data_IF_882304467873
#
_entry.id   IF_882304467873
#
_cell.length_a   1.000
_cell.length_b   1.000
_cell.length_c   1.000
_cell.angle_alpha   90.00
_cell.angle_beta   90.00
_cell.angle_gamma   90.00
#
_symmetry.space_group_name_H-M   'P 1'
#
loop_
_entity.id
_entity.type
_entity.pdbx_description
1 polymer ?
#
# COMPACT_ATOMS: atom_id res chain seq x y z
N UNK A 1 -8.14 1.22 -10.49
CA UNK A 1 -8.23 0.46 -9.28
C UNK A 1 -7.16 -0.24 -8.92
N UNK A 2 -6.34 -0.96 -9.86
CA UNK A 2 -5.09 -1.36 -9.35
C UNK A 2 -3.64 -0.50 -9.83
N UNK A 3 -2.50 0.07 -8.43
CA UNK A 3 -1.40 0.47 -8.63
C UNK A 3 -0.43 -0.22 -9.50
N UNK A 4 0.70 0.68 -10.11
CA UNK A 4 1.52 -0.24 -10.60
C UNK A 4 2.52 -0.25 -9.96
N UNK A 5 3.04 -1.41 -10.27
CA UNK A 5 4.43 -2.12 -9.42
C UNK A 5 5.09 -2.31 -10.61
N UNK A 6 6.48 -3.13 -9.61
CA UNK A 6 7.67 -3.52 -10.07
C UNK A 6 8.68 -3.89 -9.07
N UNK A 7 9.35 -5.10 -9.59
CA UNK A 7 9.96 -5.98 -8.40
C UNK A 7 11.44 -5.41 -9.23
N UNK A 8 12.04 -5.53 -8.05
CA UNK A 8 13.63 -5.57 -8.31
C UNK A 8 14.51 -6.23 -7.54
N UNK A 9 15.37 -7.04 -8.08
CA UNK A 9 16.21 -8.03 -7.41
C UNK A 9 17.40 -7.73 -7.15
N UNK A 10 18.28 -8.70 -6.54
CA UNK A 10 19.74 -8.32 -6.80
C UNK A 10 20.34 -7.21 -6.10
N UNK A 11 19.77 -6.65 -4.57
CA UNK A 11 19.99 -5.78 -4.30
C UNK A 11 20.95 -6.50 -2.68
N UNK A 12 21.76 -5.59 -2.17
CA UNK A 12 22.22 -5.25 -1.62
C UNK A 12 22.50 -3.67 -1.02
N UNK A 13 21.73 -3.25 0.34
CA UNK A 13 21.39 -2.27 0.49
C UNK A 13 23.15 -1.74 1.23
N UNK A 14 23.65 -3.10 1.89
CA UNK A 14 24.64 -2.68 3.00
C UNK A 14 25.96 -2.25 2.22
N UNK A 15 26.18 -3.66 0.80
CA UNK A 15 26.63 -3.04 -0.14
C UNK A 15 26.88 -1.77 -1.32
N UNK A 16 25.72 -1.57 -1.46
CA UNK A 16 24.91 -0.57 -2.03
C UNK A 16 25.06 -0.99 -3.62
N UNK A 17 24.45 -2.42 -3.72
CA UNK A 17 25.09 -2.98 -5.09
C UNK A 17 22.87 -2.69 -5.51
N UNK A 18 23.30 -2.59 -6.60
CA UNK A 18 21.70 -2.82 -7.14
C UNK A 18 20.78 -1.18 -6.87
N UNK A 19 21.55 -0.11 -6.28
CA UNK A 19 21.36 1.16 -6.53
C UNK A 19 20.40 2.02 -7.82
N UNK A 20 20.92 1.97 -8.74
CA UNK A 20 21.29 2.81 -9.97
C UNK A 20 19.70 1.43 -10.65
N UNK A 21 19.39 0.55 -10.12
CA UNK A 21 18.48 -0.35 -11.21
C UNK A 21 16.97 -0.30 -10.37
N UNK A 22 17.49 0.14 -8.93
CA UNK A 22 16.31 0.52 -7.69
C UNK A 22 15.68 1.79 -8.37
N UNK A 23 16.43 3.00 -8.60
CA UNK A 23 16.44 4.59 -9.08
C UNK A 23 15.87 4.36 -10.73
N UNK A 24 16.11 3.70 -11.14
CA UNK A 24 15.60 3.37 -12.32
C UNK A 24 14.36 2.88 -12.88
N UNK A 25 13.79 1.70 -11.14
CA UNK A 25 12.80 1.33 -11.59
C UNK A 25 11.91 1.84 -10.76
N UNK A 26 12.00 3.28 -9.93
CA UNK A 26 11.65 4.48 -9.05
C UNK A 26 10.76 5.47 -10.12
N UNK A 27 12.18 5.72 -10.92
CA UNK A 27 11.54 6.86 -12.07
C UNK A 27 10.76 6.05 -13.25
N UNK A 28 10.83 5.65 -13.81
CA UNK A 28 9.63 3.96 -14.86
C UNK A 28 8.06 4.41 -13.95
N UNK A 29 8.38 4.02 -12.72
CA UNK A 29 6.85 4.04 -12.08
C UNK A 29 6.70 5.49 -11.72
N UNK A 30 7.23 6.31 -11.43
CA UNK A 30 6.84 7.64 -11.20
C UNK A 30 6.18 8.11 -12.88
N UNK A 31 6.88 8.08 -13.46
CA UNK A 31 6.56 8.84 -15.27
C UNK A 31 5.10 7.95 -15.27
N UNK A 32 5.06 6.73 -15.40
CA UNK A 32 3.69 6.06 -15.53
C UNK A 32 2.83 6.97 -14.45
N UNK A 33 2.86 7.22 -13.42
CA UNK A 33 2.17 7.46 -12.43
C UNK A 33 1.43 9.13 -12.57
N UNK A 34 2.64 10.01 -12.95
CA UNK A 34 2.60 10.85 -13.73
C UNK A 34 1.86 11.09 -15.02
N UNK A 35 1.93 10.33 -15.75
CA UNK A 35 0.97 10.10 -17.47
C UNK A 35 -0.46 9.83 -16.46
N UNK A 36 -0.88 9.28 -15.66
CA UNK A 36 -1.87 9.03 -15.49
C UNK A 36 -2.77 10.07 -14.53
N UNK A 37 -2.04 10.48 -13.82
CA UNK A 37 -2.45 12.30 -13.07
C UNK A 37 -2.83 13.24 -13.99
N UNK A 38 -1.95 13.52 -15.10
CA UNK A 38 -2.25 14.22 -16.14
C UNK A 38 -3.49 14.00 -16.98
N UNK A 39 -3.67 12.59 -17.16
CA UNK A 39 -4.60 12.58 -17.67
C UNK A 39 -6.08 12.50 -16.92
N UNK A 40 -6.11 12.31 -15.19
CA UNK A 40 -7.45 13.10 -14.51
C UNK A 40 -7.07 14.22 -13.79
N UNK A 41 -6.48 14.58 -14.42
CA UNK A 41 -6.01 16.18 -13.78
C UNK A 41 -5.72 16.34 -12.31
N UNK A 42 -4.87 15.42 -11.71
CA UNK A 42 -4.48 14.99 -10.40
C UNK A 42 -3.26 16.14 -10.21
N UNK A 43 -3.24 16.96 -8.74
CA UNK A 43 -2.35 17.71 -8.90
C UNK A 43 -1.31 17.60 -7.87
N UNK A 44 -1.98 16.88 -7.13
CA UNK A 44 -0.46 15.92 -5.86
C UNK A 44 0.51 15.21 -7.16
N UNK A 45 2.06 15.39 -5.98
CA UNK A 45 2.96 14.87 -6.23
C UNK A 45 2.75 13.67 -6.39
N UNK A 46 3.20 12.72 -7.30
CA UNK A 46 3.50 11.01 -7.17
C UNK A 46 4.67 10.82 -6.29
N UNK A 47 4.48 9.46 -5.85
CA UNK A 47 4.68 8.96 -4.71
C UNK A 47 4.90 7.42 -4.95
N UNK A 48 6.33 6.68 -4.78
CA UNK A 48 6.21 5.69 -4.73
C UNK A 48 6.86 4.55 -3.40
N UNK A 49 6.10 3.55 -2.71
CA UNK A 49 6.38 3.14 -2.13
C UNK A 49 7.13 2.02 -2.57
N UNK A 50 8.35 1.86 -1.56
CA UNK A 50 9.45 0.63 -1.69
C UNK A 50 9.55 -0.15 -0.82
N UNK A 51 9.19 -1.17 -0.85
CA UNK A 51 8.74 -2.31 -0.17
C UNK A 51 9.39 -3.53 0.01
N UNK A 52 10.27 -4.44 1.32
CA UNK A 52 10.99 -5.43 0.66
C UNK A 52 9.89 -6.65 0.61
N UNK A 53 10.65 -7.71 -0.22
CA UNK A 53 9.34 -8.81 -0.64
C UNK A 53 8.88 -10.21 0.59
N UNK A 54 9.84 -9.82 1.35
CA UNK A 54 9.85 -10.70 2.38
C UNK A 54 8.89 -10.10 3.66
N UNK A 55 8.14 -10.71 4.27
CA UNK A 55 7.29 -10.00 4.80
C UNK A 55 7.51 -9.22 6.12
N UNK A 56 7.35 -8.51 6.72
CA UNK A 56 7.46 -7.02 7.72
C UNK A 56 7.32 -6.53 9.06
N UNK A 57 5.80 -6.66 8.77
CA UNK A 57 5.81 -5.81 9.87
C UNK A 57 5.65 -4.66 10.19
N UNK A 58 5.37 -3.89 8.43
CA UNK A 58 5.83 -2.43 8.27
C UNK A 58 7.49 -2.00 8.98
N UNK A 59 8.71 -2.87 8.49
CA UNK A 59 9.68 -2.61 8.39
C UNK A 59 10.29 -3.15 7.01
N UNK A 60 11.36 -2.61 6.67
CA UNK A 60 11.82 -2.54 5.44
C UNK A 60 10.53 -1.50 3.91
N UNK A 61 9.70 -0.75 4.72
CA UNK A 61 9.05 0.26 3.68
C UNK A 61 9.72 1.82 3.80
N UNK A 62 10.10 2.23 2.85
CA UNK A 62 10.19 3.48 2.52
C UNK A 62 8.81 4.34 1.21
N UNK A 63 8.68 5.68 1.80
CA UNK A 63 8.46 6.13 0.96
C UNK A 63 8.95 7.41 0.03
N UNK A 64 8.70 6.93 -1.06
CA UNK A 64 9.89 8.01 -2.34
C UNK A 64 9.32 8.90 -3.35
N UNK A 65 9.63 9.94 -3.51
CA UNK A 65 9.14 11.26 -4.04
C UNK A 65 9.87 11.20 -5.80
N UNK A 66 11.27 10.79 -5.50
CA UNK A 66 12.54 10.76 -6.77
C UNK A 66 13.08 9.53 -6.22
N UNK A 67 13.90 9.55 -7.55
CA UNK A 67 15.10 8.44 -7.74
C UNK A 67 16.45 8.43 -7.11
N UNK A 68 16.63 9.99 -6.87
CA UNK A 68 17.51 10.40 -6.07
C UNK A 68 17.49 9.65 -4.59
N UNK A 69 16.19 9.54 -4.24
CA UNK A 69 16.37 9.12 -2.65
C UNK A 69 16.55 8.06 -2.02
N UNK A 70 16.79 6.75 -3.20
CA UNK A 70 17.08 5.42 -3.02
C UNK A 70 18.49 5.56 -3.30
N UNK A 71 19.44 6.39 -3.76
CA UNK A 71 20.85 6.60 -4.06
C UNK A 71 21.68 7.05 -2.76
N UNK A 72 22.30 6.45 -2.18
CA UNK A 72 22.74 6.71 -1.13
C UNK A 72 22.65 6.81 0.36
N UNK A 73 21.26 5.74 0.17
CA UNK A 73 20.62 5.81 1.99
C UNK A 73 21.50 6.19 2.78
N UNK A 74 21.14 6.85 3.37
CA UNK A 74 21.91 7.11 5.17
C UNK A 74 21.65 6.07 6.42
N UNK A 75 22.60 5.28 6.91
CA UNK A 75 22.92 4.18 7.42
C UNK A 75 21.52 4.35 8.37
N UNK A 76 20.16 4.76 8.74
CA UNK A 76 19.06 4.69 9.48
C UNK A 76 18.53 3.82 8.07
N UNK A 77 18.06 4.51 6.61
CA UNK A 77 17.31 3.84 5.74
C UNK A 77 17.51 2.94 5.22
N UNK A 78 19.02 2.54 5.32
CA UNK A 78 19.55 1.28 5.00
C UNK A 78 19.58 0.62 5.89
N UNK A 79 19.50 0.63 6.86
CA UNK A 79 19.44 -0.76 8.20
C UNK A 79 17.97 -1.01 8.38
N UNK A 80 16.95 0.43 8.14
CA UNK A 80 15.14 -0.18 7.60
C UNK A 80 15.38 -0.98 6.29
N UNK A 81 16.30 -0.93 5.30
CA UNK A 81 15.71 -1.53 3.94
C UNK A 81 16.64 -2.65 3.88
N UNK A 82 17.61 -3.09 4.87
CA UNK A 82 18.45 -4.22 4.79
C UNK A 82 18.42 -5.53 5.47
N UNK A 83 16.92 -5.45 6.44
CA UNK A 83 16.99 -6.45 7.18
C UNK A 83 14.96 -6.86 7.55
N UNK A 84 14.58 -7.64 7.22
CA UNK A 84 13.06 -8.15 7.88
C UNK A 84 12.75 -9.12 8.66
N UNK A 85 12.21 -9.46 9.23
CA UNK A 85 11.93 -10.24 10.39
C UNK A 85 12.69 -11.54 10.29
N UNK A 86 13.17 -11.71 11.29
CA UNK A 86 13.87 -13.10 11.41
C UNK A 86 15.44 -12.93 10.78
N UNK A 87 15.73 -11.72 10.58
CA UNK A 87 17.10 -11.18 10.29
C UNK A 87 17.85 -11.86 8.77
N UNK A 88 16.52 -12.43 8.16
CA UNK A 88 16.92 -12.53 6.33
C UNK A 88 17.26 -11.01 5.88
N UNK A 89 18.46 -10.98 4.93
CA UNK A 89 18.50 -10.04 4.03
C UNK A 89 17.65 -9.39 3.11
N UNK A 90 17.46 -8.80 3.00
CA UNK A 90 16.73 -7.95 1.68
C UNK A 90 17.40 -7.84 0.45
N UNK A 91 17.03 -9.15 -0.31
CA UNK A 91 17.55 -9.01 -2.19
C UNK A 91 16.80 -8.58 -3.24
N UNK A 92 15.60 -8.74 -2.77
CA UNK A 92 14.16 -8.00 -3.46
C UNK A 92 13.36 -7.22 -2.75
N UNK A 93 12.86 -6.24 -3.75
CA UNK A 93 12.19 -5.07 -2.96
C UNK A 93 10.88 -5.02 -4.32
N UNK A 94 9.96 -4.35 -3.85
CA UNK A 94 8.47 -4.39 -4.87
C UNK A 94 8.41 -2.47 -4.91
N UNK A 95 9.00 -2.02 -5.71
CA UNK A 95 8.52 -0.42 -5.90
C UNK A 95 7.03 -0.52 -6.21
N UNK A 96 5.91 -0.16 -5.56
CA UNK A 96 4.81 -0.13 -6.10
C UNK A 96 3.95 1.72 -5.86
N UNK A 97 3.28 2.54 -6.88
CA UNK A 97 2.81 3.76 -7.00
C UNK A 97 1.91 3.61 -5.78
N UNK A 98 2.03 4.92 -4.70
CA UNK A 98 1.90 5.54 -3.90
C UNK A 98 0.58 5.62 -3.81
N UNK A 99 -0.65 5.79 -3.34
CA UNK A 99 -2.02 6.21 -3.54
C UNK A 99 -2.32 6.36 -1.95
N UNK A 100 -2.38 7.95 -2.55
CA UNK A 100 -2.96 9.05 -1.16
C UNK A 100 -4.65 8.48 -0.39
N UNK A 101 -4.33 8.93 0.84
CA UNK A 101 -5.98 8.68 1.32
C UNK A 101 -5.94 10.28 1.91
N UNK A 102 -7.37 10.70 1.44
CA UNK A 102 -8.07 12.07 1.57
C UNK A 102 -9.02 11.71 2.82
N UNK A 103 -9.40 10.68 3.26
CA UNK A 103 -10.43 10.51 3.98
C UNK A 103 -9.87 10.74 5.65
N UNK A 104 -10.72 11.74 6.14
CA UNK A 104 -10.65 11.96 7.26
C UNK A 104 -11.21 11.63 8.81
N UNK A 105 -11.03 11.67 9.87
CA UNK A 105 -11.74 11.10 11.32
C UNK A 105 -11.47 11.95 12.31
N UNK A 106 -12.45 12.96 12.56
CA UNK A 106 -11.58 14.00 13.93
C UNK A 106 -10.66 14.58 13.02
N UNK A 107 -11.15 15.25 11.81
CA UNK A 107 -9.54 16.02 11.16
C UNK A 107 -7.97 15.38 11.03
N UNK A 108 -8.01 14.37 11.44
CA UNK A 108 -7.33 13.35 11.53
C UNK A 108 -7.17 12.04 10.52
N UNK A 109 -6.07 11.97 9.60
CA UNK A 109 -5.80 11.27 8.34
C UNK A 109 -6.21 9.62 8.67
N UNK A 110 -6.76 9.44 7.77
CA UNK A 110 -7.42 7.66 7.94
C UNK A 110 -7.56 7.21 6.92
N UNK A 111 -7.53 5.65 6.74
CA UNK A 111 -7.68 5.00 6.03
C UNK A 111 -8.59 3.47 6.13
N UNK A 112 -9.36 3.15 5.31
CA UNK A 112 -10.31 1.85 5.93
C UNK A 112 -9.36 0.79 5.51
N UNK A 113 -9.98 -0.21 6.64
CA UNK A 113 -9.73 -1.98 6.79
C UNK A 113 -10.84 -2.63 6.35
N UNK A 114 -10.53 -3.29 5.95
CA UNK A 114 -12.05 -4.20 5.80
C UNK A 114 -11.77 -5.78 5.97
N UNK A 115 -12.72 -6.42 6.84
CA UNK A 115 -12.66 -7.32 7.90
C UNK A 115 -13.15 -8.21 6.75
N UNK A 116 -13.12 -9.76 6.81
CA UNK A 116 -13.79 -10.74 5.72
C UNK A 116 -13.30 -12.11 6.73
N UNK A 117 -14.61 -12.91 6.74
CA UNK A 117 -14.56 -13.81 6.95
C UNK A 117 -15.22 -15.17 5.81
N UNK A 118 -14.52 -16.15 5.38
CA UNK A 118 -14.47 -16.76 4.21
C UNK A 118 -14.46 -15.45 3.11
N UNK A 119 -15.63 -15.26 2.37
CA UNK A 119 -15.77 -14.66 1.29
C UNK A 119 -16.51 -13.77 1.74
N UNK A 120 -17.25 -13.36 2.87
CA UNK A 120 -18.27 -12.30 3.11
C UNK A 120 -17.47 -11.30 4.10
N UNK A 121 -17.84 -9.93 3.79
CA UNK A 121 -17.37 -8.81 4.42
C UNK A 121 -17.89 -8.86 5.77
N UNK A 122 -18.02 -8.32 6.98
CA UNK A 122 -18.25 -8.87 8.39
C UNK A 122 -18.06 -7.46 8.91
N UNK A 123 -17.08 -6.84 8.62
CA UNK A 123 -17.11 -5.48 9.35
C UNK A 123 -15.52 -4.73 8.92
N UNK A 124 -15.06 -4.04 9.63
CA UNK A 124 -14.12 -2.89 9.62
C UNK A 124 -13.57 -1.83 10.38
N UNK A 125 -12.64 -0.93 10.47
CA UNK A 125 -12.26 -0.13 11.09
C UNK A 125 -11.38 1.08 10.25
N UNK A 126 -11.34 2.08 10.74
CA UNK A 126 -10.73 3.20 10.19
C UNK A 126 -9.51 3.09 10.96
N UNK A 127 -8.01 3.12 10.65
CA UNK A 127 -6.96 3.07 11.28
C UNK A 127 -6.68 4.92 10.79
N UNK A 128 -6.11 5.87 11.99
CA UNK A 128 -6.44 6.84 12.21
C UNK A 128 -5.28 7.40 12.56
N UNK A 129 -4.52 8.45 11.94
CA UNK A 129 -3.55 8.80 12.36
C UNK A 129 -3.35 10.39 12.29
N UNK A 130 -2.83 11.27 13.74
CA UNK A 130 -3.10 12.37 13.41
C UNK A 130 -1.60 13.25 13.39
N UNK A 131 -0.67 12.39 13.50
CA UNK A 131 0.67 12.60 13.14
C UNK A 131 1.40 12.54 11.88
N UNK A 132 0.68 11.87 10.86
CA UNK A 132 1.12 11.21 9.80
C UNK A 132 0.12 12.02 8.24
N UNK A 133 0.83 12.35 7.41
CA UNK A 133 0.19 12.68 5.90
C UNK A 133 -0.54 12.04 5.16
N UNK A 134 -1.27 12.61 4.70
CA UNK A 134 -1.71 11.95 2.98
C UNK A 134 -1.39 10.86 2.12
N UNK A 135 0.18 11.18 2.45
CA UNK A 135 0.87 10.41 1.38
C UNK A 135 1.84 9.32 2.17
N UNK A 136 1.77 9.36 3.59
CA UNK A 136 2.48 8.32 4.70
C UNK A 136 1.85 7.12 4.49
N UNK A 137 2.43 6.20 5.11
CA UNK A 137 2.15 5.07 5.73
C UNK A 137 1.59 5.11 7.32
N UNK A 138 0.69 4.99 7.69
CA UNK A 138 -0.69 5.38 8.60
C UNK A 138 -0.15 4.15 9.67
N UNK A 139 0.46 3.04 8.97
CA UNK A 139 0.65 1.53 9.83
C UNK A 139 2.28 2.22 10.32
N UNK A 140 1.73 3.01 11.68
CA UNK A 140 2.84 3.47 12.48
C UNK A 140 2.87 3.57 14.05
N UNK A 141 3.50 3.43 15.15
CA UNK A 141 3.10 3.96 15.90
C UNK A 141 2.54 5.21 16.74
N UNK A 142 1.77 5.27 17.41
CA UNK A 142 0.90 6.34 17.34
C UNK A 142 -0.64 5.98 16.59
N UNK A 143 -0.59 5.31 15.89
CA UNK A 143 -2.34 5.22 15.23
C UNK A 143 -3.02 4.82 16.04
N UNK A 144 -4.28 4.86 15.74
CA UNK A 144 -5.58 4.83 16.55
C UNK A 144 -6.51 3.89 15.66
N UNK A 145 -7.29 3.00 16.00
CA UNK A 145 -8.12 2.03 15.71
C UNK A 145 -9.86 2.60 15.84
N UNK A 146 -10.54 3.66 14.83
CA UNK A 146 -12.11 3.92 14.86
C UNK A 146 -12.60 2.69 14.42
N UNK A 147 -13.78 1.99 15.14
CA UNK A 147 -14.57 1.27 14.70
C UNK A 147 -15.59 1.54 13.08
N UNK A 148 -15.24 1.12 12.32
CA UNK A 148 -16.48 1.41 11.14
C UNK A 148 -17.25 0.30 11.08
N UNK A 149 -18.43 0.94 11.75
CA UNK A 149 -19.46 -0.09 11.65
C UNK A 149 -20.59 0.02 10.51
N UNK A 150 -20.78 -0.73 9.43
CA UNK A 150 -21.32 -0.29 8.71
C UNK A 150 -22.91 -0.56 9.04
N UNK A 151 -23.71 0.38 9.42
CA UNK A 151 -24.42 0.99 9.49
C UNK A 151 -26.15 -0.04 8.62
N UNK A 152 -25.47 -0.42 7.57
CA UNK A 152 -26.12 -1.14 6.97
C UNK A 152 -25.68 -2.28 6.29
N UNK A 153 -26.56 -3.23 5.92
CA UNK A 153 -25.64 -4.59 5.55
C UNK A 153 -24.85 -4.08 4.26
N UNK A 154 -23.82 -4.89 4.06
CA UNK A 154 -23.01 -4.51 2.43
C UNK A 154 -23.79 -4.43 0.78
N UNK A 155 -25.09 -3.63 0.87
CA UNK A 155 -26.20 -3.66 0.00
C UNK A 155 -25.83 -2.50 -0.55
N UNK A 156 -25.90 -1.75 -1.48
CA UNK A 156 -25.85 -0.72 -2.15
C UNK A 156 -27.24 -0.15 -2.34
N UNK A 157 -27.62 1.19 -1.91
CA UNK A 157 -28.64 2.20 -2.20
C UNK A 157 -28.42 2.42 -3.27
N UNK A 158 -29.51 1.79 -4.32
CA UNK A 158 -29.69 1.95 -5.82
C UNK A 158 -30.20 3.10 -6.22
N UNK A 159 -31.09 4.03 -5.09
CA UNK A 159 -31.43 5.26 -5.27
C UNK A 159 -30.57 6.57 -4.94
N UNK A 160 -30.07 5.88 -3.98
CA UNK A 160 -28.80 7.16 -3.36
C UNK A 160 -28.18 7.95 -4.40
N UNK A 161 -27.53 8.67 -3.90
CA UNK A 161 -25.61 9.25 -4.63
C UNK A 161 -25.06 7.85 -4.05
N UNK A 162 -24.34 8.32 -5.71
CA UNK A 162 -23.28 7.01 -6.01
C UNK A 162 -22.03 7.18 -4.49
N UNK A 163 -21.95 8.54 -3.99
CA UNK A 163 -21.06 8.57 -2.82
C UNK A 163 -21.69 8.51 -1.20
N UNK A 164 -22.91 8.16 -1.36
CA UNK A 164 -23.51 8.22 -0.43
C UNK A 164 -23.15 6.88 0.87
N UNK A 165 -22.83 7.08 2.41
CA UNK A 165 -22.57 5.78 2.37
C UNK A 165 -22.07 4.83 2.95
N UNK A 166 -23.35 4.10 2.31
CA UNK A 166 -23.66 2.49 1.79
C UNK A 166 -23.19 2.32 0.86
N UNK A 167 -22.87 3.42 -0.42
CA UNK A 167 -22.38 2.97 -1.87
C UNK A 167 -20.88 3.34 -1.66
N UNK A 168 -20.67 3.58 -0.50
CA UNK A 168 -18.60 4.04 -0.41
C UNK A 168 -18.52 2.74 0.01
N UNK A 169 -18.83 1.91 1.58
CA UNK A 169 -19.15 0.93 1.96
C UNK A 169 -19.36 -0.14 1.42
N UNK A 170 -20.35 -0.15 0.28
CA UNK A 170 -20.16 -1.08 -0.92
C UNK A 170 -19.19 -1.22 -1.58
N UNK A 171 -18.47 0.08 -2.01
CA UNK A 171 -17.29 -0.09 -2.90
C UNK A 171 -15.82 -0.78 -2.38
N UNK A 172 -15.99 -0.15 -1.46
CA UNK A 172 -14.69 -0.58 -0.09
C UNK A 172 -14.69 -2.36 -0.26
N UNK A 173 -15.90 -2.83 -0.34
CA UNK A 173 -16.06 -4.48 -0.10
C UNK A 173 -16.26 -4.85 -1.24
N UNK A 174 -16.25 -4.48 -1.95
CA UNK A 174 -16.18 -5.21 -3.68
C UNK A 174 -14.50 -4.85 -3.83
N UNK A 175 -13.50 -3.93 -3.77
CA UNK A 175 -12.48 -3.65 -3.91
C UNK A 175 -11.59 -4.91 -2.32
N UNK A 176 -12.13 -5.29 -1.48
CA UNK A 176 -11.66 -5.86 -0.22
C UNK A 176 -11.85 -7.15 -1.24
N UNK A 177 -13.31 -7.85 -1.63
CA UNK A 177 -13.43 -9.61 -2.08
C UNK A 177 -12.49 -9.48 -3.64
N UNK A 178 -11.91 -8.27 -4.28
CA UNK A 178 -10.77 -8.28 -5.78
C UNK A 178 -9.82 -8.90 -5.14
N UNK A 179 -9.61 -8.08 -3.84
CA UNK A 179 -7.78 -8.57 -3.00
C UNK A 179 -7.89 -10.08 -2.36
N UNK A 180 -9.27 -10.26 -2.23
CA UNK A 180 -9.20 -11.61 -1.58
C UNK A 180 -9.03 -12.70 -2.37
N UNK A 181 -9.35 -12.25 -3.28
CA UNK A 181 -9.43 -13.65 -4.34
C UNK A 181 -8.18 -13.11 -5.09
N UNK A 182 -7.65 -12.57 -5.54
CA UNK A 182 -6.40 -12.61 -5.91
C UNK A 182 -5.49 -13.48 -4.88
N UNK A 183 -5.48 -12.84 -3.86
CA UNK A 183 -4.62 -13.67 -2.46
C UNK A 183 -4.80 -15.08 -2.56
N UNK A 184 -6.39 -15.50 -2.46
CA UNK A 184 -6.90 -16.83 -2.73
C UNK A 184 -6.03 -17.86 -3.90
N UNK A 185 -5.93 -17.17 -5.29
CA UNK A 185 -5.25 -17.52 -6.16
C UNK A 185 -4.00 -17.71 -6.21
N UNK A 186 -3.34 -16.99 -5.24
CA UNK A 186 -1.60 -17.09 -5.08
C UNK A 186 -1.64 -17.68 -4.08
N UNK A 187 -2.47 -18.15 -3.30
CA UNK A 187 -2.19 -19.07 -1.97
C UNK A 187 -2.50 -20.35 -2.81
N UNK A 188 -3.46 -21.17 -3.68
CA UNK A 188 -3.57 -21.98 -4.34
C UNK A 188 -2.57 -22.22 -5.93
N UNK A 189 -2.25 -21.41 -6.11
CA UNK A 189 -0.50 -21.64 -6.95
C UNK A 189 0.59 -21.69 -6.46
N UNK A 190 0.65 -21.39 -4.77
CA UNK A 190 1.93 -21.77 -4.36
C UNK A 190 1.89 -22.85 -3.07
N UNK A 191 0.59 -23.56 -3.28
CA UNK A 191 0.55 -24.92 -2.78
C UNK A 191 1.56 -25.86 -2.79
N UNK A 192 2.40 -26.04 -1.90
CA UNK A 192 3.39 -27.17 -2.16
C UNK A 192 2.75 -28.60 -2.57
N UNK A 193 1.39 -28.75 -2.42
CA UNK A 193 0.88 -29.94 -2.79
C UNK A 193 0.23 -30.56 -3.61
N UNK A 194 0.33 -28.87 -4.55
CA UNK A 194 -0.31 -28.85 -5.94
C UNK A 194 0.58 -30.03 -6.92
N UNK A 195 -0.63 -30.75 -7.56
CA UNK A 195 0.39 -31.75 -8.76
C UNK A 195 0.47 -31.00 -10.26
#
# INVERSE_FOLDING_TARGET
INPYFVNCSGLDFHARQGEDALAEAVASTLDKIKNKYREYGIKNDPFVIVKADAGTYGMGVMSVKSPEEVIGLNRKARNKMSVVKEGLEVSEVIVQEGVYTFETVDDAVAEPVVYMMDRFVTGGFYRVHTGRGIDENLNAPGMQFVPLSFETPCLPDKHGSPDCAPNRFYAYGVIARLALLAAALELENTDPERD
#
